data_IF_367976700998
#
_entry.id   IF_367976700998
#
_cell.length_a   1.000
_cell.length_b   1.000
_cell.length_c   1.000
_cell.angle_alpha   90.00
_cell.angle_beta   90.00
_cell.angle_gamma   90.00
#
_symmetry.space_group_name_H-M   'P 1'
#
loop_
_entity.id
_entity.type
_entity.pdbx_description
1 polymer ?
#
# COMPACT_ATOMS: atom_id res chain seq x y z
N UNK A 1 -15.32 22.39 6.12
CA UNK A 1 -14.58 23.49 5.35
C UNK A 1 -15.26 24.32 5.15
N UNK A 2 -14.48 26.02 5.11
CA UNK A 2 -14.89 26.96 4.94
C UNK A 2 -15.42 27.00 3.41
N UNK A 3 -16.24 27.63 2.70
CA UNK A 3 -16.44 27.64 1.11
C UNK A 3 -15.24 28.66 0.66
N UNK A 4 -15.08 28.93 -0.59
CA UNK A 4 -13.95 29.66 -1.48
C UNK A 4 -14.58 31.11 -0.84
N UNK A 5 -15.89 30.77 -1.65
CA UNK A 5 -16.66 32.67 -1.46
C UNK A 5 -16.83 33.21 0.27
N UNK A 6 -17.01 32.69 0.77
CA UNK A 6 -17.02 32.81 2.27
C UNK A 6 -15.40 33.20 2.86
N UNK A 7 -14.13 32.16 2.41
CA UNK A 7 -13.02 32.78 2.72
C UNK A 7 -12.31 34.37 1.77
N UNK A 8 -12.96 34.76 0.72
CA UNK A 8 -12.70 35.90 0.53
C UNK A 8 -13.63 36.96 1.46
N UNK A 9 -14.88 36.80 1.42
CA UNK A 9 -15.72 37.72 2.17
C UNK A 9 -14.83 38.07 3.67
N UNK A 10 -14.17 37.14 4.31
CA UNK A 10 -13.64 37.13 5.37
C UNK A 10 -12.27 37.87 5.28
N UNK A 11 -11.35 37.94 4.25
CA UNK A 11 -10.53 38.09 3.92
C UNK A 11 -10.35 39.84 4.31
N UNK A 12 -11.45 40.69 3.80
CA UNK A 12 -11.84 41.98 3.51
C UNK A 12 -11.99 42.21 5.10
N UNK A 13 -12.91 41.44 5.69
CA UNK A 13 -12.85 41.77 7.10
C UNK A 13 -12.11 41.94 8.20
N UNK A 14 -10.93 40.59 7.79
CA UNK A 14 -9.70 40.35 8.43
C UNK A 14 -8.72 41.67 8.64
N UNK A 15 -8.81 42.70 7.40
CA UNK A 15 -7.90 42.79 7.07
C UNK A 15 -8.14 44.77 7.55
N UNK A 16 -9.41 44.82 7.78
CA UNK A 16 -9.78 45.57 8.50
C UNK A 16 -10.72 45.37 9.38
N UNK A 17 -10.88 44.79 10.63
CA UNK A 17 -11.73 44.72 11.46
C UNK A 17 -12.67 45.71 12.07
N UNK A 18 -13.82 45.61 12.58
CA UNK A 18 -14.51 46.56 13.26
C UNK A 18 -13.86 46.41 14.95
N UNK A 19 -13.72 47.63 15.33
CA UNK A 19 -13.28 47.69 17.04
C UNK A 19 -13.28 46.91 17.70
N UNK A 20 -15.06 46.31 17.49
CA UNK A 20 -15.47 45.66 18.67
C UNK A 20 -15.70 44.13 18.30
N UNK A 21 -15.34 43.41 16.71
CA UNK A 21 -15.23 41.96 16.84
C UNK A 21 -13.73 41.45 17.09
N UNK A 22 -13.76 40.61 17.33
CA UNK A 22 -12.71 39.80 17.54
C UNK A 22 -12.77 38.21 16.82
N UNK A 23 -11.81 38.14 15.86
CA UNK A 23 -11.74 36.45 15.13
C UNK A 23 -10.84 35.82 15.84
N UNK A 24 -11.61 34.75 16.39
CA UNK A 24 -10.86 33.43 16.98
C UNK A 24 -10.95 32.26 16.33
N UNK A 25 -9.78 31.89 15.34
CA UNK A 25 -10.06 31.07 14.82
C UNK A 25 -9.25 29.44 15.21
N UNK A 26 -9.85 28.45 15.30
CA UNK A 26 -8.79 26.71 15.61
C UNK A 26 -9.28 26.26 14.44
N UNK A 27 -8.00 25.36 14.31
CA UNK A 27 -7.37 24.35 12.97
C UNK A 27 -6.94 23.13 13.69
N UNK A 28 -6.92 22.18 13.28
CA UNK A 28 -6.02 21.08 13.46
C UNK A 28 -4.93 21.04 12.02
N UNK A 29 -5.04 21.67 11.29
CA UNK A 29 -4.32 21.74 9.92
C UNK A 29 -3.53 23.27 9.33
N UNK A 30 -2.97 24.06 9.96
CA UNK A 30 -2.31 24.73 10.05
C UNK A 30 -2.01 25.32 8.36
N UNK A 31 -1.45 24.42 8.07
CA UNK A 31 -0.36 24.30 6.72
C UNK A 31 -1.66 24.16 5.58
N UNK A 32 -2.94 24.09 5.21
CA UNK A 32 -4.17 23.97 5.10
C UNK A 32 -4.16 25.18 4.41
N UNK A 33 -4.19 26.47 5.62
CA UNK A 33 -4.89 27.80 5.69
C UNK A 33 -4.11 28.73 4.76
N UNK A 34 -3.80 29.50 3.68
CA UNK A 34 -4.11 30.54 2.64
C UNK A 34 -2.82 31.31 3.99
N UNK A 35 -1.82 31.96 3.40
CA UNK A 35 -0.44 32.29 3.45
C UNK A 35 -1.20 33.59 4.04
N UNK A 36 -2.05 34.50 3.43
CA UNK A 36 -2.73 35.60 3.79
C UNK A 36 -3.26 36.17 4.90
N UNK A 37 -3.85 34.62 5.47
CA UNK A 37 -4.52 34.72 6.65
C UNK A 37 -3.62 34.68 7.89
N UNK A 38 -2.56 33.55 7.77
CA UNK A 38 -1.75 33.44 8.70
C UNK A 38 -0.85 34.41 8.99
N UNK A 39 -0.53 35.45 8.11
CA UNK A 39 -0.07 37.00 8.22
C UNK A 39 -0.16 37.94 9.07
N UNK A 40 -1.97 37.90 9.01
CA UNK A 40 -3.30 38.38 9.45
C UNK A 40 -3.39 37.97 11.42
N UNK A 41 -2.88 36.94 11.75
CA UNK A 41 -3.41 36.35 13.10
C UNK A 41 -2.30 36.32 13.63
N UNK A 42 -2.66 36.53 14.89
CA UNK A 42 -1.32 35.79 16.03
C UNK A 42 -1.37 34.26 16.08
N UNK A 43 -0.16 33.57 15.81
CA UNK A 43 -0.73 32.04 15.89
C UNK A 43 -0.48 31.71 17.41
N UNK A 44 -1.43 30.69 17.86
CA UNK A 44 -1.18 30.44 19.20
C UNK A 44 -0.87 28.81 18.85
N UNK A 45 0.16 27.89 19.00
CA UNK A 45 0.22 26.35 18.74
C UNK A 45 0.11 25.79 20.34
N UNK A 46 -0.76 25.23 20.44
CA UNK A 46 -1.06 24.26 21.74
C UNK A 46 -0.84 22.82 21.36
N UNK A 47 0.42 22.38 22.37
CA UNK A 47 0.70 20.92 22.90
C UNK A 47 -0.12 20.48 23.03
N UNK A 48 0.29 19.05 23.03
CA UNK A 48 -0.75 17.42 23.28
C UNK A 48 -0.55 18.05 24.77
N UNK A 49 -1.46 17.42 25.99
CA UNK A 49 -0.97 17.73 26.94
C UNK A 49 -0.39 16.49 27.69
N UNK A 50 0.68 16.61 28.46
CA UNK A 50 1.55 15.44 29.25
C UNK A 50 0.24 14.43 29.60
N UNK A 51 0.80 13.06 29.76
CA UNK A 51 -0.15 12.15 30.40
C UNK A 51 -0.25 12.43 32.23
N UNK A 52 0.55 13.44 32.69
CA UNK A 52 0.77 13.20 33.84
C UNK A 52 -0.27 14.76 34.17
N UNK A 53 -0.57 15.97 33.51
CA UNK A 53 -1.34 16.84 33.36
C UNK A 53 -3.07 16.07 33.00
N UNK A 54 -3.03 15.18 32.90
CA UNK A 54 -4.58 14.65 32.09
C UNK A 54 -5.04 14.07 33.38
N UNK A 55 -4.29 13.25 34.12
CA UNK A 55 -4.20 12.58 35.00
C UNK A 55 -4.59 13.55 36.25
N UNK A 56 -3.84 14.20 36.45
CA UNK A 56 -4.05 15.59 37.50
C UNK A 56 -5.79 15.78 37.54
N UNK A 57 -6.06 16.19 36.49
CA UNK A 57 -7.42 17.13 35.93
C UNK A 57 -8.17 15.64 36.09
N UNK A 58 -8.63 15.00 35.59
CA UNK A 58 -9.33 13.57 35.99
C UNK A 58 -8.92 13.16 37.47
N UNK A 59 -8.49 13.51 38.32
CA UNK A 59 -8.28 13.52 39.91
C UNK A 59 -9.04 14.43 40.34
N UNK A 60 -8.65 15.78 40.03
CA UNK A 60 -10.05 16.70 40.58
C UNK A 60 -11.28 16.85 39.69
N UNK A 61 -11.45 16.18 38.62
CA UNK A 61 -12.82 15.93 38.08
C UNK A 61 -14.10 14.68 39.32
N UNK A 62 -13.05 13.65 39.74
CA UNK A 62 -13.56 12.73 40.41
C UNK A 62 -13.71 13.24 41.45
N UNK A 63 -12.76 13.77 42.24
CA UNK A 63 -12.89 14.46 43.74
C UNK A 63 -14.30 15.60 43.53
N UNK A 64 -14.40 16.50 42.72
CA UNK A 64 -15.50 17.14 42.60
C UNK A 64 -16.85 16.34 42.28
N UNK A 65 -16.97 15.71 41.82
CA UNK A 65 -17.94 14.42 41.56
C UNK A 65 -18.33 13.53 42.72
N UNK A 66 -17.27 14.00 43.48
CA UNK A 66 -17.43 12.48 44.82
C UNK A 66 -17.22 11.33 44.12
N UNK A 67 -16.67 10.65 43.16
CA UNK A 67 -16.57 9.51 42.59
C UNK A 67 -15.29 8.83 43.26
N UNK A 68 -15.10 8.09 43.47
CA UNK A 68 -14.01 7.06 43.70
C UNK A 68 -13.19 5.95 42.32
N UNK A 69 -11.67 6.54 42.12
CA UNK A 69 -11.05 5.61 40.68
C UNK A 69 -9.96 4.98 41.45
N UNK A 70 -9.23 4.18 41.03
CA UNK A 70 -8.08 3.42 40.95
C UNK A 70 -6.90 4.49 40.42
N UNK A 71 -5.84 4.99 40.89
CA UNK A 71 -4.61 5.37 40.18
C UNK A 71 -4.30 4.80 39.36
N UNK A 72 -4.12 3.15 38.71
CA UNK A 72 -3.98 2.69 37.66
C UNK A 72 -4.85 2.70 36.81
N UNK A 73 -6.41 3.10 36.87
CA UNK A 73 -7.31 3.07 35.89
C UNK A 73 -7.21 4.63 35.29
N UNK A 74 -7.26 5.34 36.27
CA UNK A 74 -6.93 6.86 35.82
C UNK A 74 -5.51 6.98 34.83
N UNK A 75 -4.54 6.50 35.28
CA UNK A 75 -3.36 6.28 34.50
C UNK A 75 -3.75 5.59 32.91
N UNK A 76 -4.23 4.49 33.00
CA UNK A 76 -4.83 3.66 31.10
C UNK A 76 -5.75 5.13 30.79
N UNK A 77 -6.81 5.81 31.12
CA UNK A 77 -7.20 6.62 30.62
C UNK A 77 -6.57 8.08 30.02
N UNK A 78 -5.60 8.21 30.68
CA UNK A 78 -5.00 9.65 30.56
C UNK A 78 -3.93 8.93 29.32
N UNK A 79 -3.27 7.79 29.31
CA UNK A 79 -2.95 6.85 27.85
C UNK A 79 -3.49 6.33 26.95
N UNK A 80 -4.56 6.13 26.88
CA UNK A 80 -5.79 5.84 25.84
C UNK A 80 -6.11 7.50 25.30
N UNK A 81 -6.35 8.33 26.29
CA UNK A 81 -6.29 9.87 25.43
C UNK A 81 -5.22 10.72 24.19
N UNK A 82 -4.14 9.91 24.28
CA UNK A 82 -3.02 10.55 23.86
C UNK A 82 -2.97 11.93 23.52
N UNK A 83 -3.18 12.52 24.87
CA UNK A 83 -3.03 14.10 24.21
C UNK A 83 -4.17 15.31 24.39
N UNK A 84 -5.15 14.54 24.58
CA UNK A 84 -6.33 14.81 24.16
C UNK A 84 -7.37 14.94 25.31
N UNK A 85 -7.87 15.83 26.37
CA UNK A 85 -8.28 15.67 27.10
C UNK A 85 -9.98 15.90 26.98
N UNK A 86 -10.70 16.55 26.39
CA UNK A 86 -11.60 15.69 25.81
C UNK A 86 -12.15 14.70 25.85
N UNK A 87 -11.44 13.62 25.16
CA UNK A 87 -11.27 12.05 24.67
C UNK A 87 -11.62 11.50 26.29
N UNK A 88 -10.25 11.77 27.27
CA UNK A 88 -10.57 11.04 28.74
C UNK A 88 -11.58 11.80 29.44
N UNK A 89 -12.15 12.99 29.07
CA UNK A 89 -13.13 13.36 29.63
C UNK A 89 -14.23 12.29 29.20
N UNK A 90 -14.50 12.42 27.96
CA UNK A 90 -16.02 11.17 27.75
C UNK A 90 -15.19 10.05 28.30
N UNK A 91 -14.29 9.17 28.42
CA UNK A 91 -14.06 8.04 28.63
C UNK A 91 -14.69 7.78 29.96
N UNK A 92 -14.47 8.92 30.56
CA UNK A 92 -14.34 9.23 32.09
C UNK A 92 -15.52 9.13 32.76
N UNK A 93 -16.84 9.99 32.07
CA UNK A 93 -17.90 10.38 31.76
C UNK A 93 -19.13 9.01 31.81
N UNK A 94 -18.06 8.60 30.73
CA UNK A 94 -19.12 6.68 30.35
C UNK A 94 -18.94 6.09 31.43
N UNK A 95 -17.68 5.87 31.76
CA UNK A 95 -17.37 4.99 33.40
C UNK A 95 -17.78 5.67 34.49
N UNK A 96 -18.11 7.09 34.82
CA UNK A 96 -19.64 7.27 36.00
C UNK A 96 -20.41 6.51 35.68
N UNK A 97 -20.57 6.72 34.59
CA UNK A 97 -22.62 6.29 33.95
C UNK A 97 -23.00 4.47 34.02
N UNK A 98 -21.43 3.51 34.22
CA UNK A 98 -21.26 2.45 34.58
C UNK A 98 -21.12 1.91 35.65
N UNK A 99 -20.35 2.76 36.54
CA UNK A 99 -19.87 2.33 38.01
C UNK A 99 -20.69 3.71 38.85
N UNK A 100 -21.34 2.61 39.64
CA UNK A 100 -21.67 3.38 41.10
C UNK A 100 -20.78 4.17 42.12
N UNK A 101 -20.23 3.33 42.51
CA UNK A 101 -19.22 4.49 43.79
C UNK A 101 -17.72 3.76 43.65
N UNK A 102 -17.07 2.81 42.78
CA UNK A 102 -15.59 2.97 42.57
C UNK A 102 -15.32 2.30 41.35
N UNK A 103 -14.40 3.36 40.17
CA UNK A 103 -13.82 2.80 38.94
C UNK A 103 -12.43 2.21 39.47
N UNK A 104 -12.50 0.66 38.54
CA UNK A 104 -11.39 -0.42 38.58
C UNK A 104 -10.61 0.02 37.19
N UNK A 105 -9.59 -0.33 37.44
CA UNK A 105 -8.90 -1.01 36.12
C UNK A 105 -9.64 -1.94 35.31
N UNK A 106 -10.50 -2.81 35.79
CA UNK A 106 -10.72 -3.44 34.93
C UNK A 106 -12.29 -2.93 34.07
N UNK A 107 -12.85 -1.89 35.14
CA UNK A 107 -14.26 -1.03 33.92
C UNK A 107 -13.31 -0.39 33.09
N UNK A 108 -12.46 0.38 33.17
CA UNK A 108 -11.89 0.66 32.52
C UNK A 108 -11.28 0.03 31.00
N UNK A 109 -10.84 -1.10 30.85
CA UNK A 109 -10.53 -1.90 29.85
C UNK A 109 -12.06 -2.22 29.03
N UNK A 110 -12.70 -2.37 29.77
CA UNK A 110 -14.50 -2.97 30.02
C UNK A 110 -14.82 -2.03 28.27
N UNK A 111 -14.68 -0.62 29.32
CA UNK A 111 -15.26 0.49 28.43
C UNK A 111 -14.78 0.72 26.83
N UNK A 112 -13.05 0.70 27.33
CA UNK A 112 -12.10 1.14 25.91
C UNK A 112 -11.92 0.01 25.38
N UNK A 113 -12.60 -1.26 25.13
CA UNK A 113 -12.47 -2.45 24.44
C UNK A 113 -10.90 -2.97 24.45
N UNK A 114 -9.84 -2.54 25.53
CA UNK A 114 -8.90 -3.26 25.55
C UNK A 114 -9.35 -4.39 25.80
N UNK A 115 -7.88 -5.29 25.53
CA UNK A 115 -7.71 -6.56 25.65
C UNK A 115 -7.07 -7.00 26.77
N UNK A 116 -6.96 -7.98 27.63
CA UNK A 116 -6.52 -8.53 28.32
C UNK A 116 -4.74 -8.64 28.10
N UNK A 117 -4.08 -8.54 29.05
CA UNK A 117 -2.80 -8.32 28.62
C UNK A 117 -2.02 -9.95 28.60
N UNK A 118 -3.13 -10.89 29.43
CA UNK A 118 -2.72 -12.16 29.45
C UNK A 118 -2.97 -13.13 28.56
N UNK A 119 -4.14 -12.37 27.38
CA UNK A 119 -4.29 -13.18 26.03
C UNK A 119 -3.46 -12.15 25.10
N UNK A 120 -2.29 -11.16 25.21
CA UNK A 120 -1.60 -10.72 24.08
C UNK A 120 -0.61 -11.45 24.70
N UNK A 121 -0.22 -11.72 25.99
CA UNK A 121 0.98 -12.77 26.09
C UNK A 121 0.87 -13.97 25.67
N UNK A 122 -0.22 -14.63 25.84
CA UNK A 122 -0.37 -16.00 24.98
C UNK A 122 -0.58 -15.73 23.39
N UNK A 123 -0.53 -14.39 22.97
CA UNK A 123 -0.40 -14.61 21.44
C UNK A 123 0.63 -14.41 20.85
N UNK A 124 1.61 -13.62 21.85
CA UNK A 124 2.97 -14.08 21.53
C UNK A 124 3.72 -14.96 21.65
N UNK A 125 3.19 -16.20 22.59
CA UNK A 125 3.48 -17.39 23.10
C UNK A 125 3.59 -18.23 21.96
N UNK A 126 2.16 -17.95 21.56
CA UNK A 126 1.73 -18.41 19.63
C UNK A 126 2.63 -18.26 18.77
N UNK A 127 2.76 -16.84 18.73
CA UNK A 127 4.35 -16.48 17.85
C UNK A 127 5.42 -16.88 17.97
N UNK A 128 5.73 -17.47 19.23
CA UNK A 128 7.37 -18.05 19.60
C UNK A 128 6.93 -19.53 19.23
N UNK A 129 6.24 -19.97 19.60
CA UNK A 129 5.68 -21.64 19.34
C UNK A 129 5.39 -21.92 17.85
N UNK A 130 5.14 -21.25 17.46
CA UNK A 130 4.81 -21.20 15.62
C UNK A 130 3.11 -22.25 15.72
N UNK A 131 2.14 -21.75 16.93
CA UNK A 131 1.00 -22.48 17.16
C UNK A 131 0.00 -21.38 16.30
N UNK A 132 0.03 -21.78 14.97
CA UNK A 132 -1.24 -20.95 14.52
C UNK A 132 -2.28 -21.13 14.29
N UNK A 133 -3.00 -22.41 15.51
CA UNK A 133 -4.14 -23.18 15.35
C UNK A 133 -4.35 -22.03 17.02
N UNK A 134 -3.74 -22.09 18.18
CA UNK A 134 -3.84 -21.54 19.29
C UNK A 134 -3.74 -20.05 19.09
N UNK A 135 -2.95 -19.65 18.46
CA UNK A 135 -3.53 -17.93 18.16
C UNK A 135 -4.53 -17.50 17.48
N UNK A 136 -4.92 -18.44 16.01
CA UNK A 136 -6.69 -18.49 15.84
C UNK A 136 -8.04 -18.37 16.84
N UNK A 137 -7.34 -19.42 17.65
CA UNK A 137 -8.32 -19.35 18.92
C UNK A 137 -8.85 -18.26 19.79
N UNK A 138 -7.04 -17.20 20.02
CA UNK A 138 -7.38 -16.46 20.94
C UNK A 138 -7.78 -15.20 19.82
N UNK A 139 -7.76 -15.30 18.62
CA UNK A 139 -8.38 -14.32 18.06
C UNK A 139 -10.14 -14.53 17.85
N UNK A 140 -10.71 -15.67 18.07
CA UNK A 140 -12.26 -15.73 17.97
C UNK A 140 -12.45 -15.36 19.23
N UNK A 141 -11.91 -15.59 20.04
CA UNK A 141 -12.13 -15.82 21.87
C UNK A 141 -12.04 -14.05 21.92
N UNK A 142 -11.52 -13.48 21.43
CA UNK A 142 -11.71 -11.49 21.54
C UNK A 142 -12.53 -11.35 21.07
N UNK A 143 -12.59 -11.53 19.61
CA UNK A 143 -14.13 -11.17 18.57
C UNK A 143 -15.32 -11.51 19.48
N UNK A 144 -15.70 -12.87 19.53
CA UNK A 144 -16.76 -13.04 20.70
C UNK A 144 -16.90 -12.70 21.97
N UNK A 145 -15.69 -11.54 22.62
CA UNK A 145 -15.92 -10.99 23.67
C UNK A 145 -16.42 -9.68 22.83
N UNK A 146 -16.67 -9.42 21.73
CA UNK A 146 -17.18 -7.94 21.34
C UNK A 146 -16.00 -6.67 21.22
N UNK A 147 -15.07 -7.40 21.13
CA UNK A 147 -13.51 -6.43 21.09
C UNK A 147 -13.24 -6.27 19.72
N UNK A 148 -13.03 -5.41 18.94
CA UNK A 148 -12.91 -5.04 17.90
C UNK A 148 -11.60 -5.03 17.47
N UNK A 149 -10.92 -6.03 15.80
CA UNK A 149 -10.12 -6.04 15.25
C UNK A 149 -8.87 -5.64 15.54
N UNK A 150 -9.88 -4.02 15.39
CA UNK A 150 -8.42 -3.02 15.39
C UNK A 150 -8.11 -2.21 16.36
N UNK A 151 -8.65 -2.82 17.49
CA UNK A 151 -8.01 -2.40 19.17
C UNK A 151 -7.16 -3.47 19.47
N UNK A 152 -7.46 -4.53 19.06
CA UNK A 152 -6.33 -5.85 18.74
C UNK A 152 -5.21 -5.73 18.30
N UNK A 153 -5.39 -4.99 17.00
CA UNK A 153 -3.93 -4.74 16.16
C UNK A 153 -2.90 -3.80 16.97
N UNK A 154 -3.84 -2.69 17.22
CA UNK A 154 -3.35 -1.13 18.27
C UNK A 154 -2.19 -1.65 18.73
N UNK A 155 -3.03 -2.83 19.70
CA UNK A 155 -2.03 -3.05 21.19
C UNK A 155 -1.29 -4.26 20.59
N UNK A 156 -1.41 -5.01 19.50
CA UNK A 156 -0.05 -5.88 19.25
C UNK A 156 1.34 -4.96 18.79
N UNK A 157 0.76 -4.14 18.22
CA UNK A 157 1.40 -3.42 17.61
C UNK A 157 2.13 -2.05 18.69
N UNK A 158 1.59 -1.82 19.73
CA UNK A 158 2.43 -1.13 20.84
C UNK A 158 3.38 -2.36 21.31
N UNK A 159 2.65 -3.14 21.83
CA UNK A 159 4.14 -4.66 22.38
C UNK A 159 5.42 -4.94 21.92
N UNK A 160 4.47 -4.90 20.42
CA UNK A 160 5.76 -4.95 19.40
C UNK A 160 7.13 -3.84 19.29
N UNK A 161 6.23 -2.70 19.30
CA UNK A 161 7.24 -1.78 19.55
C UNK A 161 7.67 -1.27 20.80
N UNK A 162 7.22 -1.94 22.07
CA UNK A 162 8.21 -1.43 23.18
C UNK A 162 9.19 -2.93 23.20
N UNK A 163 8.83 -4.28 22.61
CA UNK A 163 10.22 -5.07 22.24
C UNK A 163 10.98 -4.61 21.37
N UNK A 164 10.73 -3.61 20.34
CA UNK A 164 11.96 -3.14 18.89
C UNK A 164 12.70 -2.24 19.96
N UNK A 165 12.20 -1.18 20.93
CA UNK A 165 12.61 0.27 21.65
C UNK A 165 13.65 -0.39 22.37
N UNK A 166 13.28 -1.65 23.42
CA UNK A 166 13.79 -2.02 24.38
C UNK A 166 15.18 -2.80 23.75
N UNK A 167 14.76 -3.84 22.53
CA UNK A 167 16.17 -4.45 21.73
C UNK A 167 16.81 -3.32 21.17
N UNK A 168 16.55 -2.44 20.86
CA UNK A 168 17.44 -1.11 20.32
C UNK A 168 18.19 -0.45 21.20
N UNK A 169 17.48 -0.11 22.51
CA UNK A 169 18.19 1.03 23.15
C UNK A 169 18.52 0.21 24.71
N UNK A 170 17.66 -0.90 25.00
CA UNK A 170 18.45 -1.34 26.05
C UNK A 170 17.12 -0.46 27.39
N UNK A 171 17.68 -0.56 28.38
CA UNK A 171 16.91 -0.07 30.09
C UNK A 171 17.09 1.60 29.68
N UNK A 172 17.80 2.41 28.74
CA UNK A 172 18.23 3.66 29.35
C UNK A 172 16.95 4.42 28.44
N UNK A 173 16.07 3.81 27.67
CA UNK A 173 15.07 4.22 27.46
C UNK A 173 14.04 4.72 28.11
N UNK A 174 14.36 5.40 29.29
CA UNK A 174 12.94 5.67 30.29
C UNK A 174 12.23 6.67 30.00
N UNK A 175 12.49 6.89 28.71
CA UNK A 175 11.41 7.83 27.94
C UNK A 175 9.51 6.97 27.41
N UNK A 176 10.14 5.63 27.28
CA UNK A 176 9.24 4.20 26.68
C UNK A 176 8.64 3.79 28.02
N UNK A 177 7.95 4.67 28.53
CA UNK A 177 7.11 3.44 29.23
C UNK A 177 6.62 2.10 28.70
N UNK A 178 7.04 1.13 29.63
CA UNK A 178 7.17 -0.63 28.97
C UNK A 178 6.58 -1.21 30.06
N UNK A 179 6.29 -2.45 30.35
CA UNK A 179 5.59 -3.25 31.08
C UNK A 179 7.07 -4.48 30.88
N UNK A 180 8.01 -4.33 31.95
CA UNK A 180 9.32 -4.93 32.34
C UNK A 180 9.09 -6.43 32.07
N UNK A 181 7.91 -6.82 32.75
CA UNK A 181 7.21 -8.19 32.82
C UNK A 181 7.13 -8.66 31.27
N UNK A 182 6.30 -8.06 30.55
CA UNK A 182 6.36 -8.50 29.04
C UNK A 182 7.87 -8.46 28.35
N UNK A 183 8.74 -7.73 28.56
CA UNK A 183 9.84 -7.51 28.07
C UNK A 183 10.12 -8.59 28.21
N UNK A 184 11.13 -8.95 29.35
CA UNK A 184 11.53 -9.92 29.73
C UNK A 184 11.34 -11.27 29.69
N UNK A 185 9.78 -11.67 29.29
CA UNK A 185 9.32 -12.74 28.91
C UNK A 185 9.77 -13.19 27.28
N UNK A 186 9.74 -11.99 26.80
CA UNK A 186 10.06 -12.24 25.41
C UNK A 186 11.02 -11.36 24.70
N UNK A 187 12.17 -11.30 25.26
CA UNK A 187 13.40 -9.86 24.62
C UNK A 187 14.56 -11.32 23.78
N UNK A 188 14.23 -12.30 24.35
CA UNK A 188 15.26 -12.88 23.69
C UNK A 188 14.81 -13.87 22.63
N UNK A 189 13.25 -13.78 22.35
CA UNK A 189 12.59 -14.70 21.04
C UNK A 189 12.18 -14.55 19.89
N UNK A 190 12.68 -12.68 20.05
CA UNK A 190 12.39 -12.38 18.57
C UNK A 190 13.58 -11.48 18.21
N UNK A 191 14.37 -11.36 17.27
CA UNK A 191 15.33 -10.47 16.51
C UNK A 191 14.67 -9.34 15.85
N UNK A 192 15.64 -8.47 15.78
CA UNK A 192 15.15 -6.38 15.83
C UNK A 192 14.71 -6.53 14.32
N UNK A 193 15.07 -7.37 13.60
CA UNK A 193 14.67 -7.07 11.98
C UNK A 193 12.97 -7.92 12.03
N UNK A 194 12.98 -9.14 13.29
CA UNK A 194 11.97 -9.69 12.83
C UNK A 194 10.62 -9.16 13.29
N UNK A 195 11.20 -8.03 14.43
CA UNK A 195 9.85 -6.99 14.94
C UNK A 195 9.55 -6.16 13.93
N UNK A 196 10.62 -5.60 13.44
CA UNK A 196 10.16 -4.30 12.52
C UNK A 196 9.33 -5.31 11.46
N UNK A 197 9.76 -6.24 10.51
CA UNK A 197 8.76 -6.58 10.13
C UNK A 197 7.32 -7.37 10.10
N UNK A 198 7.17 -7.87 11.25
CA UNK A 198 6.04 -7.77 11.93
C UNK A 198 5.11 -6.69 12.47
N UNK A 199 5.95 -5.49 12.61
CA UNK A 199 5.25 -3.97 12.86
C UNK A 199 4.87 -3.94 11.30
N UNK A 200 5.74 -3.86 10.20
CA UNK A 200 5.08 -3.29 8.70
C UNK A 200 3.74 -3.96 8.48
N UNK A 201 3.83 -5.39 8.83
CA UNK A 201 3.01 -5.89 8.35
C UNK A 201 1.65 -5.50 8.96
N UNK A 202 1.45 -5.81 10.40
CA UNK A 202 0.36 -5.51 10.87
C UNK A 202 -0.02 -3.57 10.57
N UNK A 203 0.85 -3.01 10.67
CA UNK A 203 0.60 -1.56 10.23
C UNK A 203 -0.03 -1.69 8.77
N UNK A 204 0.43 -1.99 7.72
CA UNK A 204 0.02 -2.42 6.28
C UNK A 204 -1.65 -2.63 6.28
N UNK A 205 -1.98 -3.75 7.39
CA UNK A 205 -2.87 -4.53 7.19
C UNK A 205 -3.73 -3.78 7.97
N UNK A 206 -3.62 -2.89 9.02
CA UNK A 206 -4.66 -1.98 9.82
C UNK A 206 -4.73 -0.35 8.65
N UNK A 207 -4.29 -0.30 7.92
CA UNK A 207 -4.71 0.71 7.05
C UNK A 207 -5.53 0.23 5.68
N UNK A 208 -5.59 -1.28 5.27
CA UNK A 208 -6.42 -1.75 4.07
C UNK A 208 -7.51 -2.39 4.81
N UNK A 209 -8.09 -2.28 6.29
CA UNK A 209 -9.04 -3.16 7.32
C UNK A 209 -9.97 -1.64 6.92
N UNK A 210 -10.71 -1.45 6.02
CA UNK A 210 -12.01 -0.27 6.44
C UNK A 210 -13.32 -1.23 6.14
N UNK A 211 -13.74 -2.35 5.72
CA UNK A 211 -14.90 -3.25 5.92
C UNK A 211 -14.70 -4.08 7.28
N UNK A 212 -15.59 -4.19 7.73
CA UNK A 212 -15.96 -5.21 8.98
C UNK A 212 -15.35 -7.28 8.51
N UNK A 213 -16.27 -7.12 7.37
CA UNK A 213 -16.00 -8.39 6.88
C UNK A 213 -14.39 -8.99 6.73
N UNK A 214 -13.86 -7.76 5.79
CA UNK A 214 -12.30 -8.08 5.22
C UNK A 214 -11.08 -7.71 6.24
N UNK A 215 -11.83 -6.80 7.54
CA UNK A 215 -11.11 -7.29 9.18
C UNK A 215 -10.91 -8.15 9.32
N UNK A 216 -12.03 -8.97 9.67
CA UNK A 216 -11.77 -10.34 10.41
C UNK A 216 -10.64 -11.41 9.56
N UNK A 217 -10.80 -11.40 8.38
CA UNK A 217 -10.04 -11.92 7.55
C UNK A 217 -8.77 -11.54 7.36
N UNK A 218 -8.33 -10.16 7.34
CA UNK A 218 -7.36 -9.87 7.67
C UNK A 218 -6.49 -10.16 9.06
N UNK A 219 -7.17 -10.17 9.45
CA UNK A 219 -6.50 -10.51 11.04
C UNK A 219 -6.11 -12.12 11.20
N UNK A 220 -7.14 -12.42 10.98
CA UNK A 220 -6.57 -14.08 11.04
C UNK A 220 -5.44 -14.30 9.99
N UNK A 221 -4.89 -14.05 8.63
CA UNK A 221 -4.44 -14.04 7.70
C UNK A 221 -3.18 -13.55 8.12
N UNK A 222 -3.07 -12.21 8.97
CA UNK A 222 -2.12 -11.92 9.52
C UNK A 222 -1.23 -12.31 10.64
N UNK A 223 -2.17 -12.57 11.34
CA UNK A 223 -1.92 -13.68 12.53
C UNK A 223 -1.45 -15.22 12.21
N UNK A 224 -1.84 -16.12 11.15
CA UNK A 224 -1.01 -17.13 10.52
C UNK A 224 0.05 -16.74 9.87
N UNK A 225 0.15 -15.73 8.97
CA UNK A 225 1.47 -15.16 8.71
C UNK A 225 2.81 -14.97 9.36
N UNK A 226 1.86 -14.38 10.94
CA UNK A 226 3.02 -14.09 11.64
C UNK A 226 3.63 -15.51 12.58
N UNK A 227 2.68 -16.44 12.93
CA UNK A 227 2.98 -17.48 13.23
C UNK A 227 3.82 -18.13 12.32
N UNK A 228 3.76 -18.42 10.50
CA UNK A 228 4.34 -18.91 9.86
C UNK A 228 5.78 -18.44 9.53
N UNK A 229 6.35 -17.28 10.09
CA UNK A 229 7.37 -16.87 9.73
C UNK A 229 8.57 -17.64 10.15
N UNK A 230 9.65 -17.75 9.55
CA UNK A 230 11.45 -18.60 9.87
C UNK A 230 12.00 -16.78 10.50
N UNK A 231 12.11 -16.75 11.82
CA UNK A 231 13.21 -15.61 12.24
C UNK A 231 14.62 -15.96 10.86
N UNK A 232 14.30 -14.23 10.97
CA UNK A 232 15.74 -13.84 9.28
C UNK A 232 16.83 -14.55 9.97
N UNK A 233 16.93 -14.63 11.36
CA UNK A 233 18.67 -15.51 11.66
C UNK A 233 18.86 -16.36 11.39
N UNK A 234 17.49 -17.34 10.96
CA UNK A 234 17.85 -18.58 10.23
C UNK A 234 18.29 -18.57 9.13
N UNK A 235 17.88 -17.42 8.15
CA UNK A 235 18.51 -17.68 6.98
C UNK A 235 20.28 -17.30 7.22
N UNK A 236 20.45 -16.38 7.99
CA UNK A 236 21.91 -16.01 8.29
C UNK A 236 22.72 -17.24 8.45
N UNK A 237 21.99 -18.08 9.31
CA UNK A 237 22.58 -19.77 9.70
C UNK A 237 22.77 -19.89 8.60
N UNK A 238 21.61 -20.06 7.71
CA UNK A 238 21.97 -20.98 6.67
C UNK A 238 22.78 -20.50 5.62
N UNK A 239 23.11 -19.14 5.11
CA UNK A 239 23.81 -18.71 4.12
C UNK A 239 25.45 -18.99 5.15
N UNK A 240 25.94 -18.86 6.60
CA UNK A 240 26.85 -18.90 7.20
C UNK A 240 27.19 -20.67 6.95
N UNK A 241 26.19 -21.36 6.96
CA UNK A 241 26.01 -22.63 6.46
C UNK A 241 26.48 -23.47 4.91
N UNK A 242 26.50 -23.09 4.24
CA UNK A 242 26.29 -22.56 3.08
C UNK A 242 28.04 -22.31 2.19
N UNK A 243 28.39 -21.17 2.97
CA UNK A 243 29.80 -20.77 3.13
C UNK A 243 30.67 -21.74 3.56
N UNK A 244 30.32 -21.94 4.73
CA UNK A 244 31.40 -22.88 5.05
C UNK A 244 31.06 -24.52 4.63
N UNK A 245 30.17 -24.72 4.06
CA UNK A 245 30.38 -25.81 2.89
C UNK A 245 31.10 -25.63 1.73
N UNK A 246 31.02 -24.16 1.19
CA UNK A 246 31.70 -24.28 0.15
C UNK A 246 33.64 -23.98 0.21
N UNK A 247 33.91 -23.37 1.54
CA UNK A 247 35.13 -23.32 1.92
C UNK A 247 35.57 -25.39 2.00
N UNK A 248 34.93 -25.82 2.38
CA UNK A 248 35.03 -27.36 2.92
C UNK A 248 35.42 -27.83 1.75
N UNK A 249 34.66 -27.32 0.46
CA UNK A 249 34.62 -28.15 -0.89
C UNK A 249 35.79 -27.89 -1.41
N UNK A 250 36.23 -25.97 -1.76
CA UNK A 250 37.39 -25.38 -1.75
C UNK A 250 39.21 -26.39 -1.02
N UNK A 251 38.50 -27.04 -0.13
CA UNK A 251 39.91 -27.25 0.70
C UNK A 251 39.85 -29.26 0.04
N UNK A 252 39.01 -29.71 -0.07
CA UNK A 252 38.70 -31.20 -0.74
C UNK A 252 39.85 -31.26 -1.75
N UNK A 253 39.25 -30.32 -2.99
CA UNK A 253 40.05 -29.90 -4.11
C UNK A 253 41.50 -29.53 -3.87
N UNK A 254 42.24 -29.86 -2.79
CA UNK A 254 43.34 -29.50 -2.33
C UNK A 254 44.49 -30.52 -1.42
N UNK A 255 43.87 -31.99 -1.84
CA UNK A 255 44.55 -32.55 -1.19
C UNK A 255 45.74 -33.43 -2.67
N UNK A 256 47.25 -33.13 -2.79
CA UNK A 256 47.98 -34.04 -3.81
C UNK A 256 47.80 -35.37 -3.93
N UNK A 257 47.44 -35.79 -4.74
CA UNK A 257 47.52 -37.57 -5.18
C UNK A 257 46.88 -38.19 -4.43
N UNK A 258 45.98 -38.45 -5.89
CA UNK A 258 45.48 -39.36 -6.72
C UNK A 258 45.08 -39.38 -8.07
N UNK A 259 45.55 -38.81 -8.99
CA UNK A 259 44.67 -38.75 -10.38
C UNK A 259 44.95 -40.11 -10.41
N UNK A 260 43.95 -41.04 -10.57
CA UNK A 260 43.94 -42.74 -11.41
C UNK A 260 42.99 -42.90 -10.93
N UNK A 261 41.72 -43.16 -10.67
CA UNK A 261 40.89 -44.24 -11.74
C UNK A 261 39.34 -43.76 -11.72
N UNK A 262 39.44 -43.45 -13.40
CA UNK A 262 38.29 -43.39 -14.32
C UNK A 262 37.15 -44.46 -13.33
N UNK A 263 36.43 -43.58 -12.41
CA UNK A 263 34.92 -44.41 -12.53
C UNK A 263 33.87 -44.46 -13.59
N UNK A 264 34.06 -45.38 -14.73
CA UNK A 264 33.05 -45.27 -15.45
C UNK A 264 31.72 -45.88 -14.69
N UNK A 265 31.14 -44.62 -15.02
CA UNK A 265 29.82 -44.81 -14.62
C UNK A 265 29.11 -46.32 -15.41
N UNK A 266 28.56 -47.41 -15.19
CA UNK A 266 27.86 -48.08 -15.82
C UNK A 266 26.48 -47.31 -16.54
N UNK A 267 26.51 -47.50 -17.59
CA UNK A 267 25.49 -47.03 -18.48
C UNK A 267 24.22 -48.52 -18.78
N UNK A 268 23.61 -48.36 -17.20
CA UNK A 268 22.67 -48.82 -17.18
C UNK A 268 21.44 -48.19 -17.22
N UNK A 269 20.77 -47.36 -18.16
CA UNK A 269 19.20 -47.38 -18.34
C UNK A 269 18.16 -48.29 -16.74
N UNK A 270 18.16 -46.60 -16.24
CA UNK A 270 16.58 -47.01 -15.01
C UNK A 270 15.24 -46.19 -15.89
N UNK A 271 14.77 -46.69 -16.74
CA UNK A 271 13.75 -46.42 -17.24
C UNK A 271 12.62 -46.16 -15.71
N UNK A 272 12.71 -44.61 -14.95
CA UNK A 272 12.05 -45.14 -14.50
C UNK A 272 10.04 -44.39 -15.37
N UNK A 273 9.46 -45.27 -15.57
CA UNK A 273 7.90 -44.69 -15.86
C UNK A 273 7.37 -43.80 -15.09
N UNK A 274 7.15 -42.75 -16.12
CA UNK A 274 6.32 -42.47 -15.74
C UNK A 274 5.01 -42.69 -16.40
N UNK A 275 4.42 -43.00 -14.87
CA UNK A 275 3.10 -43.52 -15.21
C UNK A 275 2.13 -42.69 -15.88
N UNK A 276 1.31 -42.88 -16.72
CA UNK A 276 0.50 -42.34 -17.58
C UNK A 276 -0.49 -42.22 -16.23
N UNK A 277 -1.06 -40.90 -16.11
CA UNK A 277 -1.96 -40.76 -15.63
C UNK A 277 -3.72 -40.22 -16.58
N UNK A 278 -4.70 -40.56 -16.95
CA UNK A 278 -5.28 -40.02 -18.22
C UNK A 278 -5.62 -38.65 -18.03
N UNK A 279 -5.71 -38.53 -19.69
CA UNK A 279 -6.08 -37.68 -20.16
C UNK A 279 -8.30 -37.51 -19.87
N UNK A 280 -8.12 -36.79 -19.68
CA UNK A 280 -10.19 -36.23 -20.12
C UNK A 280 -9.63 -35.24 -20.75
N UNK A 281 -10.01 -35.55 -22.22
CA UNK A 281 -10.73 -35.34 -22.99
C UNK A 281 -10.44 -33.74 -23.78
N UNK A 282 -10.15 -33.26 -24.63
CA UNK A 282 -9.98 -32.14 -25.39
C UNK A 282 -11.43 -31.38 -26.03
N UNK A 283 -11.13 -30.39 -26.16
CA UNK A 283 -12.73 -29.64 -27.10
C UNK A 283 -11.47 -28.37 -27.89
N UNK A 284 -10.99 -29.15 -28.91
CA UNK A 284 -10.92 -27.86 -29.98
C UNK A 284 -9.53 -27.18 -30.40
N UNK A 285 -8.44 -27.33 -29.97
CA UNK A 285 -7.52 -26.34 -30.65
C UNK A 285 -7.55 -27.08 -32.72
N UNK A 286 -8.14 -25.99 -33.11
CA UNK A 286 -7.48 -25.82 -35.08
C UNK A 286 -5.94 -25.05 -34.75
N UNK A 287 -5.00 -25.25 -35.75
CA UNK A 287 -3.86 -25.27 -35.61
C UNK A 287 -3.00 -23.76 -36.34
N UNK A 288 -1.99 -23.65 -36.25
CA UNK A 288 -0.91 -22.43 -35.80
C UNK A 288 -1.01 -22.43 -37.62
N UNK A 289 -1.65 -21.62 -38.23
CA UNK A 289 -1.56 -21.37 -40.17
C UNK A 289 -0.07 -20.50 -40.18
N UNK A 290 0.69 -21.08 -40.89
CA UNK A 290 1.93 -20.48 -41.52
C UNK A 290 2.05 -19.18 -41.68
N UNK A 291 3.90 -19.20 -41.44
CA UNK A 291 4.43 -18.04 -42.28
C UNK A 291 4.11 -18.17 -43.50
N UNK A 292 3.16 -17.10 -44.17
CA UNK A 292 3.31 -16.50 -45.62
C UNK A 292 3.66 -14.86 -45.75
N UNK A 293 4.78 -15.03 -46.55
CA UNK A 293 5.50 -13.96 -47.60
C UNK A 293 4.22 -13.14 -47.64
N UNK A 294 3.88 -11.65 -47.56
CA UNK A 294 3.11 -10.73 -48.29
C UNK A 294 3.97 -9.41 -48.49
N UNK A 295 4.46 -9.21 -49.56
CA UNK A 295 5.33 -7.57 -50.23
C UNK A 295 3.99 -6.28 -49.55
N UNK A 296 5.10 -5.52 -49.33
CA UNK A 296 4.71 -4.19 -48.71
C UNK A 296 3.70 -3.45 -49.97
N UNK A 297 2.86 -3.44 -49.19
CA UNK A 297 1.83 -2.69 -50.31
C UNK A 297 1.08 -1.84 -49.45
N UNK A 298 0.93 -0.57 -49.34
CA UNK A 298 -0.13 0.55 -48.58
C UNK A 298 -0.33 0.91 -47.53
N UNK A 299 1.24 0.94 -46.97
CA UNK A 299 1.28 1.82 -45.47
C UNK A 299 0.80 3.14 -45.32
N UNK A 300 0.17 3.78 -46.21
CA UNK A 300 -0.09 5.63 -46.22
C UNK A 300 -1.49 5.61 -45.56
N UNK A 301 -2.62 4.61 -45.57
CA UNK A 301 -3.93 4.93 -45.54
C UNK A 301 -4.28 4.63 -44.03
N UNK A 302 -3.74 3.37 -43.54
CA UNK A 302 -4.27 3.37 -42.00
C UNK A 302 -4.11 4.17 -40.73
N UNK A 303 -3.01 5.60 -41.13
CA UNK A 303 -3.13 6.45 -39.86
C UNK A 303 -4.18 7.16 -39.74
N UNK A 304 -4.17 7.55 -41.05
CA UNK A 304 -5.38 8.87 -41.44
C UNK A 304 -7.07 8.17 -41.00
N UNK A 305 -7.37 7.27 -41.80
CA UNK A 305 -8.47 6.70 -41.14
C UNK A 305 -9.14 6.40 -39.60
N UNK A 306 -7.45 5.99 -39.39
CA UNK A 306 -7.75 5.84 -37.36
C UNK A 306 -8.03 7.08 -36.63
N UNK A 307 -7.32 8.15 -37.48
CA UNK A 307 -7.07 9.41 -36.62
C UNK A 307 -8.63 10.02 -36.53
N UNK A 308 -9.56 9.89 -38.26
CA UNK A 308 -11.00 10.43 -38.57
C UNK A 308 -11.75 9.60 -37.22
N UNK A 309 -12.09 8.14 -37.08
CA UNK A 309 -12.63 7.65 -36.35
C UNK A 309 -12.13 8.14 -34.87
N UNK A 310 -11.07 8.50 -33.99
CA UNK A 310 -10.65 8.96 -32.98
C UNK A 310 -11.58 10.60 -32.63
N UNK A 311 -11.55 11.58 -34.49
CA UNK A 311 -12.19 12.56 -33.73
C UNK A 311 -13.66 12.34 -34.15
N UNK A 312 -14.18 10.90 -34.39
CA UNK A 312 -15.71 11.38 -34.48
C UNK A 312 -16.40 10.96 -33.11
N UNK A 313 -15.44 9.57 -32.69
CA UNK A 313 -15.74 9.08 -31.04
C UNK A 313 -15.64 10.66 -29.91
N UNK A 314 -14.48 11.41 -30.13
CA UNK A 314 -14.41 12.29 -29.26
C UNK A 314 -15.91 13.70 -29.44
N UNK A 315 -16.52 13.60 -30.75
CA UNK A 315 -16.95 14.46 -30.82
C UNK A 315 -18.63 14.24 -29.93
N UNK A 316 -18.79 12.62 -30.04
CA UNK A 316 -20.40 11.85 -29.26
C UNK A 316 -19.53 11.94 -27.72
N UNK A 317 -18.44 11.52 -27.03
CA UNK A 317 -17.91 10.83 -25.50
C UNK A 317 -16.59 10.90 -25.43
N UNK A 318 -16.32 12.29 -24.62
CA UNK A 318 -14.92 12.42 -24.36
C UNK A 318 -13.86 11.10 -23.89
N UNK A 319 -15.01 10.22 -22.65
CA UNK A 319 -14.58 9.40 -21.67
C UNK A 319 -14.40 8.22 -22.55
N UNK A 320 -15.00 7.94 -23.27
CA UNK A 320 -14.76 6.84 -24.38
C UNK A 320 -13.70 6.84 -25.26
N UNK A 321 -13.61 8.04 -25.76
CA UNK A 321 -12.23 8.84 -27.18
C UNK A 321 -10.90 8.41 -25.57
N UNK A 322 -10.96 8.51 -24.49
CA UNK A 322 -9.54 8.32 -23.39
C UNK A 322 -9.33 6.97 -23.97
N UNK A 323 -10.57 6.19 -23.43
CA UNK A 323 -10.18 4.44 -23.33
C UNK A 323 -9.54 4.14 -24.61
N UNK A 324 -10.25 4.61 -26.14
CA UNK A 324 -10.16 3.83 -27.32
C UNK A 324 -8.54 4.85 -28.08
N UNK A 325 -8.42 5.53 -27.64
CA UNK A 325 -6.86 6.13 -27.73
C UNK A 325 -5.52 5.10 -27.35
N UNK A 326 -5.91 4.54 -26.78
CA UNK A 326 -4.87 3.60 -25.53
C UNK A 326 -4.81 2.64 -26.64
N UNK A 327 -5.61 2.16 -27.13
CA UNK A 327 -5.66 0.82 -28.67
C UNK A 327 -5.01 0.96 -29.36
N UNK A 328 -4.57 -0.22 -30.34
CA UNK A 328 -3.55 0.05 -31.33
C UNK A 328 -4.41 -0.74 -32.81
N UNK A 329 -4.44 0.03 -33.96
CA UNK A 329 -5.31 -0.68 -34.74
C UNK A 329 -4.41 -1.85 -35.62
N UNK A 330 -4.40 -2.69 -35.72
CA UNK A 330 -3.53 -4.04 -36.14
C UNK A 330 -3.91 -4.16 -37.93
N UNK A 331 -5.01 -4.43 -38.21
CA UNK A 331 -5.44 -4.93 -39.39
C UNK A 331 -6.98 -4.52 -39.64
N UNK A 332 -7.21 -4.11 -40.95
CA UNK A 332 -8.90 -3.35 -41.71
C UNK A 332 -8.39 -4.59 -43.05
N UNK A 333 -8.52 -5.83 -42.91
CA UNK A 333 -9.65 -6.54 -43.62
C UNK A 333 -10.86 -7.58 -43.79
N UNK A 334 -11.08 -7.11 -44.57
CA UNK A 334 -12.71 -7.90 -44.82
C UNK A 334 -13.87 -7.00 -43.99
N UNK A 335 -13.84 -5.70 -43.55
CA UNK A 335 -14.90 -5.03 -42.90
C UNK A 335 -15.11 -5.50 -41.28
N UNK A 336 -13.73 -6.35 -40.87
CA UNK A 336 -13.82 -6.30 -39.80
C UNK A 336 -12.31 -5.86 -39.15
N UNK A 337 -12.53 -4.25 -37.93
CA UNK A 337 -11.57 -3.98 -36.94
C UNK A 337 -10.69 -4.59 -35.70
N UNK A 338 -9.92 -4.88 -35.92
CA UNK A 338 -8.63 -5.41 -35.09
C UNK A 338 -8.24 -4.46 -33.83
N UNK A 339 -8.55 -4.31 -32.63
CA UNK A 339 -7.77 -3.06 -32.43
C UNK A 339 -7.36 -4.19 -30.73
N UNK A 340 -6.30 -4.35 -30.49
CA UNK A 340 -5.48 -4.50 -29.73
C UNK A 340 -4.76 -3.47 -28.25
N UNK A 341 -5.64 -3.98 -27.11
CA UNK A 341 -4.88 -3.43 -25.98
C UNK A 341 -3.52 -3.96 -25.70
N UNK A 342 -2.70 -3.62 -24.65
CA UNK A 342 -1.69 -4.18 -23.50
C UNK A 342 -2.57 -4.38 -22.25
N UNK A 343 -1.67 -5.51 -21.67
CA UNK A 343 -2.13 -6.06 -20.35
C UNK A 343 -2.54 -4.72 -19.21
N UNK A 344 -1.69 -3.80 -19.22
CA UNK A 344 -1.84 -3.01 -18.44
C UNK A 344 -3.06 -2.38 -18.16
N UNK A 345 -3.99 -2.10 -19.61
CA UNK A 345 -5.05 -1.47 -20.06
C UNK A 345 -6.27 -2.22 -19.93
N UNK A 346 -6.46 -3.69 -19.08
CA UNK A 346 -7.48 -4.80 -18.97
C UNK A 346 -8.50 -3.96 -18.60
N UNK A 347 -8.79 -3.06 -17.29
CA UNK A 347 -9.90 -2.37 -17.34
C UNK A 347 -10.40 -1.46 -18.41
N UNK A 348 -9.47 -0.85 -19.19
CA UNK A 348 -10.20 0.12 -20.20
C UNK A 348 -10.65 -1.04 -21.07
N UNK A 349 -10.27 -2.00 -21.84
CA UNK A 349 -10.58 -3.17 -22.46
C UNK A 349 -12.13 -3.30 -22.19
N UNK A 350 -12.42 -3.85 -20.70
CA UNK A 350 -13.72 -4.04 -20.02
C UNK A 350 -14.72 -2.89 -20.26
N UNK A 351 -14.13 -2.00 -20.32
CA UNK A 351 -15.09 -1.22 -19.96
C UNK A 351 -15.84 -0.75 -21.06
N UNK A 352 -14.87 -0.78 -22.11
CA UNK A 352 -15.27 -0.51 -23.93
C UNK A 352 -16.12 -1.80 -24.62
N UNK A 353 -15.79 -3.03 -23.67
CA UNK A 353 -16.75 -4.40 -24.08
C UNK A 353 -17.72 -4.34 -23.64
N UNK A 354 -18.58 -2.93 -22.70
CA UNK A 354 -20.02 -2.63 -22.45
C UNK A 354 -20.62 -2.64 -23.73
N UNK A 355 -21.65 -2.93 -23.88
CA UNK A 355 -22.91 -3.12 -25.07
C UNK A 355 -22.90 -1.90 -25.27
N UNK A 356 -23.23 -0.90 -24.55
CA UNK A 356 -23.36 0.78 -24.93
C UNK A 356 -22.31 1.22 -25.85
N UNK A 357 -20.91 1.07 -25.05
CA UNK A 357 -19.83 1.82 -25.59
C UNK A 357 -19.60 1.08 -27.33
N UNK A 358 -19.60 -0.35 -27.30
CA UNK A 358 -19.31 -1.28 -28.26
C UNK A 358 -19.93 -0.66 -29.48
N UNK A 359 -21.40 -0.76 -29.49
CA UNK A 359 -22.45 0.09 -30.28
C UNK A 359 -22.21 1.39 -30.43
N UNK A 360 -21.79 1.96 -30.18
CA UNK A 360 -20.98 3.78 -30.01
C UNK A 360 -20.09 3.82 -30.85
N UNK A 361 -19.04 2.87 -30.72
CA UNK A 361 -17.98 2.87 -31.66
C UNK A 361 -18.33 2.18 -33.02
N UNK A 362 -19.45 0.88 -33.33
CA UNK A 362 -19.40 0.80 -34.29
C UNK A 362 -19.92 1.46 -35.53
N UNK A 363 -21.14 2.08 -34.40
CA UNK A 363 -21.91 3.05 -35.11
C UNK A 363 -20.84 4.36 -35.81
N UNK A 364 -19.94 4.76 -35.28
CA UNK A 364 -18.88 5.84 -35.32
C UNK A 364 -17.95 4.91 -36.84
N UNK A 365 -17.68 3.78 -36.56
CA UNK A 365 -16.82 2.88 -37.14
C UNK A 365 -17.70 2.83 -38.78
N UNK A 366 -19.02 2.87 -38.85
CA UNK A 366 -19.91 2.56 -39.75
C UNK A 366 -20.29 3.98 -40.89
N UNK A 367 -19.82 5.17 -39.87
CA UNK A 367 -19.78 6.57 -40.50
C UNK A 367 -18.30 6.84 -41.43
N UNK A 368 -17.60 6.19 -41.16
CA UNK A 368 -16.11 6.32 -41.35
C UNK A 368 -15.63 5.20 -42.68
N UNK A 369 -16.22 4.46 -42.38
CA UNK A 369 -15.34 2.60 -43.14
C UNK A 369 -16.68 2.50 -43.75
N UNK A 370 -16.89 2.51 -45.50
CA UNK A 370 -17.89 2.11 -46.01
C UNK A 370 -17.22 0.17 -46.04
N UNK A 371 -18.65 -0.58 -45.57
CA UNK A 371 -18.72 -2.14 -45.52
C UNK A 371 -17.71 -2.37 -44.06
N UNK A 372 -18.04 -1.35 -42.73
CA UNK A 372 -17.88 -2.18 -41.87
C UNK A 372 -18.72 -3.08 -41.26
N UNK A 373 -18.57 -4.32 -40.56
CA UNK A 373 -19.27 -5.53 -40.05
C UNK A 373 -18.73 -5.96 -38.89
N UNK A 374 -17.73 -5.70 -37.99
CA UNK A 374 -17.93 -6.21 -36.73
C UNK A 374 -16.26 -5.32 -35.95
N UNK A 375 -16.64 -5.32 -34.99
CA UNK A 375 -15.60 -4.90 -33.99
C UNK A 375 -14.92 -5.87 -32.87
N UNK A 376 -13.82 -6.38 -33.01
CA UNK A 376 -12.62 -7.37 -32.16
C UNK A 376 -11.82 -6.54 -31.66
N UNK A 377 -12.11 -6.85 -30.08
CA UNK A 377 -11.00 -6.47 -29.23
C UNK A 377 -10.25 -8.01 -28.72
N UNK A 378 -8.57 -7.30 -28.95
CA UNK A 378 -7.45 -8.52 -28.46
C UNK A 378 -6.59 -8.08 -27.70
N UNK A 379 -5.85 -9.10 -26.79
CA UNK A 379 -4.92 -8.71 -25.85
C UNK A 379 -3.49 -8.87 -26.41
N UNK A 380 -2.59 -8.39 -26.79
CA UNK A 380 -1.15 -8.43 -27.63
C UNK A 380 -0.41 -8.58 -26.36
N UNK A 381 0.31 -9.65 -26.47
CA UNK A 381 1.76 -10.05 -25.43
C UNK A 381 3.04 -9.35 -25.63
N UNK A 382 3.39 -8.47 -26.33
CA UNK A 382 4.64 -7.94 -26.77
C UNK A 382 4.67 -6.31 -26.38
N UNK A 383 5.39 -6.27 -25.39
CA UNK A 383 5.48 -5.23 -24.99
C UNK A 383 6.81 -4.66 -25.81
N UNK A 384 6.75 -3.39 -26.40
CA UNK A 384 7.54 -2.40 -26.64
C UNK A 384 7.60 -1.16 -26.02
N UNK A 385 9.23 -0.38 -26.16
CA UNK A 385 9.71 0.92 -25.08
C UNK A 385 8.42 1.56 -25.16
N UNK A 386 8.76 2.53 -24.68
CA UNK A 386 7.48 4.07 -24.65
C UNK A 386 7.68 5.31 -25.50
N UNK A 387 9.43 5.04 -25.98
CA UNK A 387 9.66 6.17 -26.52
C UNK A 387 9.44 6.49 -27.90
N UNK A 388 8.78 5.56 -28.76
CA UNK A 388 8.38 6.11 -30.45
C UNK A 388 6.52 5.92 -30.01
N UNK A 389 5.82 6.72 -28.84
CA UNK A 389 4.50 7.00 -29.22
C UNK A 389 4.50 9.00 -28.91
N UNK A 390 5.73 9.22 -28.03
CA UNK A 390 5.23 10.70 -28.28
C UNK A 390 5.86 11.62 -29.09
N UNK A 391 6.75 11.10 -30.36
CA UNK A 391 7.27 11.62 -31.43
C UNK A 391 5.54 12.00 -32.29
N UNK A 392 5.03 11.42 -32.43
CA UNK A 392 3.65 11.47 -33.29
C UNK A 392 2.63 12.03 -33.75
N UNK A 393 2.73 12.58 -32.39
CA UNK A 393 1.50 14.25 -32.03
C UNK A 393 1.43 15.36 -32.45
N UNK A 394 2.99 15.58 -32.47
CA UNK A 394 3.66 17.44 -32.56
C UNK A 394 3.95 17.69 -33.91
N UNK A 395 3.07 17.72 -34.82
CA UNK A 395 3.48 17.81 -36.80
C UNK A 395 2.39 18.48 -36.88
N UNK A 396 2.32 20.04 -36.44
CA UNK A 396 1.15 20.82 -36.96
C UNK A 396 1.61 22.32 -36.31
N UNK A 397 2.77 23.06 -37.23
CA UNK A 397 2.79 24.43 -36.56
C UNK A 397 4.35 24.63 -36.22
N UNK A 398 5.04 24.91 -37.41
CA UNK A 398 6.20 26.20 -36.92
C UNK A 398 6.84 26.49 -35.82
N UNK A 399 8.30 25.97 -35.93
CA UNK A 399 9.43 26.63 -35.07
C UNK A 399 10.76 25.42 -36.05
N UNK A 400 11.49 26.87 -36.66
CA UNK A 400 12.79 26.37 -36.87
C UNK A 400 14.18 25.74 -36.23
N UNK A 401 14.68 25.48 -36.83
CA UNK A 401 16.33 25.05 -36.66
C UNK A 401 16.49 25.47 -34.96
N UNK A 402 17.33 25.05 -34.16
CA UNK A 402 18.51 25.36 -33.29
C UNK A 402 18.38 24.25 -32.15
N UNK A 403 19.36 23.93 -31.56
CA UNK A 403 20.30 23.46 -30.46
C UNK A 403 20.87 22.32 -30.42
N UNK A 404 21.26 21.77 -31.37
CA UNK A 404 22.47 19.94 -30.78
C UNK A 404 23.68 20.81 -30.10
N UNK A 405 24.13 21.98 -29.38
CA UNK A 405 25.04 22.44 -28.75
C UNK A 405 24.62 22.51 -27.28
N UNK A 406 23.71 22.28 -26.36
CA UNK A 406 23.64 22.01 -25.11
C UNK A 406 23.46 21.26 -25.35
N UNK A 407 23.40 19.79 -25.41
CA UNK A 407 23.61 18.46 -25.63
C UNK A 407 24.77 17.56 -25.06
N UNK A 408 25.57 18.56 -25.75
CA UNK A 408 27.68 18.39 -25.79
C UNK A 408 28.08 18.93 -24.17
N UNK A 409 27.65 19.72 -23.53
CA UNK A 409 27.80 20.01 -22.03
C UNK A 409 27.61 18.93 -21.01
N UNK A 410 29.03 18.17 -20.62
CA UNK A 410 29.31 17.04 -19.84
C UNK A 410 28.85 17.07 -18.78
N UNK A 411 28.58 18.70 -17.66
CA UNK A 411 27.81 18.68 -16.37
C UNK A 411 26.20 18.21 -16.94
N UNK A 412 25.77 18.96 -17.93
CA UNK A 412 24.37 18.07 -18.35
C UNK A 412 23.78 17.09 -18.40
N UNK A 413 24.67 15.87 -19.11
CA UNK A 413 24.71 14.61 -19.30
C UNK A 413 25.21 13.72 -17.74
N UNK A 414 25.58 14.17 -17.17
CA UNK A 414 25.72 13.69 -16.05
C UNK A 414 24.87 13.67 -14.77
N UNK A 415 24.02 15.01 -15.11
CA UNK A 415 23.07 15.51 -14.13
C UNK A 415 21.46 14.35 -14.86
N UNK A 416 21.51 14.31 -16.17
CA UNK A 416 20.10 13.73 -16.83
C UNK A 416 20.52 12.11 -16.35
N UNK A 417 21.72 11.40 -16.26
CA UNK A 417 22.12 10.55 -16.29
C UNK A 417 22.03 9.85 -14.57
N UNK A 418 21.84 10.69 -13.95
CA UNK A 418 22.26 10.75 -12.81
C UNK A 418 20.64 10.82 -12.03
N UNK A 419 19.51 11.57 -12.26
CA UNK A 419 18.30 11.39 -11.76
C UNK A 419 17.32 11.17 -12.83
N UNK A 420 17.40 10.60 -13.86
CA UNK A 420 16.61 9.73 -14.55
C UNK A 420 15.62 11.86 -15.04
N UNK A 421 16.30 12.27 -15.37
CA UNK A 421 15.75 13.89 -15.43
C UNK A 421 15.40 13.74 -17.43
N UNK A 422 14.36 14.98 -17.59
CA UNK A 422 13.87 15.78 -18.69
C UNK A 422 14.33 17.00 -18.91
N UNK A 423 14.66 17.32 -19.56
CA UNK A 423 15.06 18.76 -19.72
C UNK A 423 13.98 19.59 -20.28
N UNK A 424 12.82 20.16 -19.80
CA UNK A 424 11.40 20.80 -20.16
C UNK A 424 11.62 22.54 -20.72
N UNK A 425 12.40 23.07 -20.72
CA UNK A 425 12.63 24.46 -20.85
C UNK A 425 14.42 24.98 -21.07
N UNK A 426 14.90 25.31 -22.24
CA UNK A 426 15.99 25.84 -22.26
C UNK A 426 16.09 27.31 -21.76
N UNK A 427 16.39 28.08 -21.38
CA UNK A 427 16.06 29.79 -21.26
C UNK A 427 17.55 29.96 -21.67
N UNK A 428 17.73 30.76 -22.71
CA UNK A 428 19.34 31.67 -22.68
C UNK A 428 19.38 32.24 -22.02
#
# INVERSE_FOLDING_TARGET
MLTREAFNALLKTLEEPPSHVKFIFATTAANRLPETVQSRCQRFDFKNISVHDIEKHLLEICKTEGKQIEPSALHTIAKYAKGGLRDSQSVLDQLFSFCDDKVTSADVNYVLGYIDDDKIYSMFECFVNKDASGALRIVDDILNEGKTTAEFIDQLLLRLRDLLVFSSCGPDAAWAEYDESFIHRFEKSFSGDTLMYMIQMLSVMRIRSTDSLLQRISAEMAVIKLCRMESIGALSGLIERITTLEEKLEQVDNIPGKRGNEILLPAESFARQTVSEKSIEEGDVIPPAKEEKITPCIAREKNEVWGDILKSIQKKKKSTWAFFKEGRLLSSDEGVLLVAFSRKFLFQKERLEQPEEKKLIENCAKEVVPGFRELKLVLSEKEEPEENRQSRILDNGGAQQINDTVFSEPAVKKTLELFDGRVIKVNR
#
